data_IF_092843025282
#
_entry.id   IF_092843025282
#
_cell.length_a   1.000
_cell.length_b   1.000
_cell.length_c   1.000
_cell.angle_alpha   90.00
_cell.angle_beta   90.00
_cell.angle_gamma   90.00
#
_symmetry.space_group_name_H-M   'P 1'
#
loop_
_entity.id
_entity.type
_entity.pdbx_description
1 polymer ?
#
# COMPACT_ATOMS: atom_id res chain seq x y z
N UNK A 1 14.79 -8.45 4.51
CA UNK A 1 13.76 -9.63 4.57
C UNK A 1 15.16 -11.08 4.38
N UNK A 2 15.27 -11.46 5.71
CA UNK A 2 16.61 -12.85 5.48
C UNK A 2 15.67 -13.89 6.06
N UNK A 3 15.65 -14.86 5.38
CA UNK A 3 15.32 -16.12 5.72
C UNK A 3 16.53 -17.19 6.03
N UNK A 4 16.56 -18.73 6.80
CA UNK A 4 18.01 -19.66 6.62
C UNK A 4 16.69 -20.55 6.22
N UNK A 5 17.81 -21.22 5.32
CA UNK A 5 17.09 -22.77 4.51
C UNK A 5 18.70 -23.55 4.40
N UNK A 6 18.39 -24.56 5.64
CA UNK A 6 19.74 -25.30 5.57
C UNK A 6 20.99 -24.81 6.21
N UNK A 7 20.85 -23.89 7.06
CA UNK A 7 22.46 -22.84 7.10
C UNK A 7 22.68 -21.77 6.09
N UNK A 8 21.19 -22.12 4.79
CA UNK A 8 21.82 -20.62 3.88
C UNK A 8 21.35 -19.45 4.14
N UNK A 9 21.69 -18.49 4.68
CA UNK A 9 21.24 -17.32 4.31
C UNK A 9 20.60 -16.77 3.02
N UNK A 10 19.36 -16.71 2.67
CA UNK A 10 18.74 -15.97 1.53
C UNK A 10 18.07 -14.76 1.61
N UNK A 11 19.17 -13.74 1.27
CA UNK A 11 18.78 -12.13 1.30
C UNK A 11 17.35 -11.47 0.31
N UNK A 12 16.42 -11.72 0.87
CA UNK A 12 15.37 -11.13 -0.27
C UNK A 12 14.93 -9.24 0.18
N UNK A 13 16.09 -9.11 -0.87
CA UNK A 13 16.55 -7.70 -1.04
C UNK A 13 15.54 -6.99 -2.43
N UNK A 14 15.40 -5.83 -2.11
CA UNK A 14 14.91 -5.05 -3.36
C UNK A 14 15.54 -5.31 -4.63
N UNK A 15 16.58 -5.47 -4.83
CA UNK A 15 17.02 -6.33 -5.88
C UNK A 15 17.13 -7.42 -6.56
N UNK A 16 17.15 -8.57 -5.66
CA UNK A 16 16.92 -9.96 -5.51
C UNK A 16 15.37 -9.96 -6.29
N UNK A 17 14.68 -9.59 -5.66
CA UNK A 17 13.25 -9.81 -5.96
C UNK A 17 12.65 -9.21 -7.55
N UNK A 18 13.63 -8.51 -7.75
CA UNK A 18 13.30 -7.44 -8.90
C UNK A 18 14.19 -8.61 -10.11
N UNK A 19 15.06 -8.97 -9.92
CA UNK A 19 15.93 -10.30 -10.91
C UNK A 19 15.45 -11.34 -10.57
N UNK A 20 14.51 -11.77 -9.51
CA UNK A 20 13.80 -13.17 -9.85
C UNK A 20 12.67 -12.98 -10.57
N UNK A 21 11.99 -11.90 -10.34
CA UNK A 21 10.69 -11.73 -11.06
C UNK A 21 11.17 -10.82 -12.49
N UNK A 22 12.03 -10.80 -12.73
CA UNK A 22 12.10 -9.75 -13.65
C UNK A 22 11.22 -8.31 -14.24
N UNK A 23 11.47 -7.81 -13.33
CA UNK A 23 10.74 -6.57 -13.08
C UNK A 23 11.58 -5.02 -12.93
N UNK A 24 11.38 -3.87 -13.41
CA UNK A 24 12.03 -2.38 -12.65
C UNK A 24 12.04 -2.80 -11.53
N UNK A 25 13.17 -2.55 -10.27
CA UNK A 25 13.29 -1.89 -9.50
C UNK A 25 13.40 -0.60 -9.16
N UNK A 26 12.39 -0.22 -9.12
CA UNK A 26 12.25 1.78 -9.05
C UNK A 26 10.80 1.74 -8.54
N UNK A 27 10.90 3.41 -8.57
CA UNK A 27 10.09 3.79 -7.74
C UNK A 27 10.26 4.29 -6.27
N UNK A 28 8.79 4.94 -5.84
CA UNK A 28 8.95 4.62 -4.55
C UNK A 28 8.00 3.45 -3.41
N UNK A 29 8.74 3.22 -2.19
CA UNK A 29 8.65 1.98 -1.43
C UNK A 29 8.33 2.24 -0.20
N UNK A 30 7.70 3.54 -0.23
CA UNK A 30 7.36 4.05 1.42
C UNK A 30 6.44 2.77 2.24
N UNK A 31 6.53 2.22 3.46
CA UNK A 31 5.46 1.77 4.14
C UNK A 31 5.54 1.97 5.58
N UNK A 32 3.80 2.44 5.77
CA UNK A 32 3.91 2.55 7.51
C UNK A 32 2.60 1.72 7.60
N UNK A 33 2.45 1.02 8.70
CA UNK A 33 1.94 0.36 9.32
C UNK A 33 0.45 0.94 9.80
N UNK A 34 0.74 1.97 10.40
CA UNK A 34 -0.74 2.76 11.28
C UNK A 34 -0.83 4.14 10.89
N UNK A 35 0.70 5.11 10.17
CA UNK A 35 0.59 6.61 9.83
C UNK A 35 0.63 6.58 8.22
N UNK A 36 0.63 7.77 8.07
CA UNK A 36 0.81 8.38 6.85
C UNK A 36 2.76 7.69 6.39
N UNK A 37 3.01 7.53 5.10
CA UNK A 37 4.24 7.30 4.62
C UNK A 37 5.10 8.76 5.18
N UNK A 38 6.24 8.53 5.33
CA UNK A 38 7.05 10.26 5.54
C UNK A 38 8.12 9.64 4.09
N UNK A 39 8.31 10.38 3.14
CA UNK A 39 8.86 10.26 2.31
C UNK A 39 9.40 11.57 1.57
N UNK A 40 10.13 12.25 0.97
CA UNK A 40 10.70 13.41 0.07
C UNK A 40 9.75 13.40 -1.00
N UNK A 41 9.41 12.24 -1.78
CA UNK A 41 8.40 12.17 -2.68
C UNK A 41 7.24 12.01 -2.59
N UNK A 42 6.42 12.24 -1.52
CA UNK A 42 5.27 12.12 -1.17
C UNK A 42 4.76 12.82 -0.41
N UNK A 43 3.93 14.00 -0.88
CA UNK A 43 2.96 15.46 0.13
C UNK A 43 1.93 14.52 0.48
N UNK A 44 1.12 13.93 1.78
CA UNK A 44 0.04 13.69 2.46
C UNK A 44 -1.06 14.89 2.14
N UNK A 45 -1.03 16.10 2.12
CA UNK A 45 -1.97 17.18 2.15
C UNK A 45 -2.20 16.95 0.73
N UNK A 46 -1.47 17.05 -0.54
CA UNK A 46 -1.88 17.29 -1.74
C UNK A 46 -2.82 15.59 -2.00
N UNK A 47 -2.23 14.75 -1.67
CA UNK A 47 -2.87 13.38 -1.71
C UNK A 47 -4.06 12.84 -1.75
N UNK A 48 -4.66 13.91 -0.16
CA UNK A 48 -5.99 14.07 0.59
C UNK A 48 -7.33 14.90 -0.87
N UNK A 49 -6.10 15.92 -0.72
CA UNK A 49 -6.64 17.09 -1.99
C UNK A 49 -7.12 16.68 -3.12
N UNK A 50 -6.27 15.96 -3.61
CA UNK A 50 -6.46 14.91 -5.07
C UNK A 50 -7.66 14.52 -4.82
N UNK A 51 -7.62 13.30 -4.11
CA UNK A 51 -8.52 12.30 -3.50
C UNK A 51 -9.65 12.61 -3.14
N UNK A 52 -10.10 13.49 -2.86
CA UNK A 52 -11.26 13.94 -1.73
C UNK A 52 -11.49 15.61 -1.88
N UNK A 53 -10.86 16.28 -2.59
CA UNK A 53 -11.30 17.56 -2.90
C UNK A 53 -10.16 18.73 -1.99
N UNK A 54 -10.59 19.87 -2.39
CA UNK A 54 -9.33 21.13 -1.40
C UNK A 54 -9.84 21.34 -0.43
N UNK A 55 -11.01 21.35 -0.06
CA UNK A 55 -11.67 21.88 1.85
C UNK A 55 -11.01 20.42 2.61
N UNK A 56 -10.67 19.15 2.22
CA UNK A 56 -10.71 18.17 3.04
C UNK A 56 -9.25 18.04 4.21
N UNK A 57 -10.04 17.35 5.50
CA UNK A 57 -8.68 17.59 6.28
C UNK A 57 -7.65 16.12 6.43
N UNK A 58 -6.67 16.26 6.24
CA UNK A 58 -5.67 14.85 6.14
C UNK A 58 -5.98 14.19 7.58
N UNK A 59 -6.51 14.52 8.62
CA UNK A 59 -6.77 13.93 9.83
C UNK A 59 -8.10 13.23 9.91
N UNK A 60 -9.07 13.33 8.62
CA UNK A 60 -10.00 13.18 8.63
C UNK A 60 -10.36 11.38 8.22
N UNK A 61 -11.71 10.56 7.95
CA UNK A 61 -11.56 9.37 8.35
C UNK A 61 -11.86 9.55 6.66
N UNK A 62 -11.15 8.92 5.63
CA UNK A 62 -11.29 8.98 4.53
C UNK A 62 -11.86 8.05 4.11
N UNK A 63 -13.52 8.00 3.63
CA UNK A 63 -14.83 7.36 3.17
C UNK A 63 -14.30 7.29 1.75
N UNK A 64 -14.46 6.15 1.34
CA UNK A 64 -14.69 5.75 -0.37
C UNK A 64 -15.80 6.34 -1.14
N UNK A 65 -17.29 6.95 -0.09
CA UNK A 65 -18.46 7.33 -0.92
C UNK A 65 -17.50 8.82 -1.16
N UNK A 66 -16.84 9.35 -0.48
CA UNK A 66 -16.86 10.63 -0.95
C UNK A 66 -15.67 10.64 -1.86
N UNK A 67 -15.28 9.86 -2.44
CA UNK A 67 -14.26 9.38 -3.91
C UNK A 67 -14.93 9.37 -5.11
N UNK A 68 -14.65 9.87 -6.09
CA UNK A 68 -15.09 10.07 -7.54
C UNK A 68 -15.54 8.94 -8.16
N UNK A 69 -15.78 8.41 -8.97
CA UNK A 69 -16.65 7.15 -9.18
C UNK A 69 -15.47 6.50 -9.53
N UNK A 70 -14.18 6.96 -11.22
CA UNK A 70 -13.08 6.27 -11.37
C UNK A 70 -12.36 6.31 -10.11
N UNK A 71 -11.87 6.95 -9.29
CA UNK A 71 -11.47 6.73 -8.03
C UNK A 71 -11.58 5.66 -7.16
N UNK A 72 -13.15 5.42 -6.64
CA UNK A 72 -13.70 4.29 -6.55
C UNK A 72 -13.22 2.93 -7.07
N UNK A 73 -13.49 2.59 -8.53
CA UNK A 73 -12.91 1.60 -8.93
C UNK A 73 -11.52 1.34 -9.03
N UNK A 74 -10.58 2.60 -9.12
CA UNK A 74 -9.40 2.08 -8.70
C UNK A 74 -8.66 1.91 -6.73
N UNK A 75 -9.42 2.72 -6.48
CA UNK A 75 -9.71 1.83 -5.06
C UNK A 75 -9.92 0.25 -4.75
N UNK A 76 -10.63 -0.03 -4.98
CA UNK A 76 -11.26 -1.52 -4.98
C UNK A 76 -10.28 -2.07 -6.20
N UNK A 77 -9.43 -2.13 -6.91
CA UNK A 77 -8.84 -2.41 -7.51
C UNK A 77 -7.39 -2.87 -6.32
N UNK A 78 -6.78 -1.49 -6.03
CA UNK A 78 -5.95 -2.25 -5.30
C UNK A 78 -6.20 -2.82 -3.89
N UNK A 79 -7.37 -1.92 -3.13
CA UNK A 79 -7.85 -3.43 -2.02
C UNK A 79 -8.23 -4.85 -2.26
N UNK A 80 -8.18 -5.14 -3.63
CA UNK A 80 -8.44 -6.34 -3.59
C UNK A 80 -6.78 -7.14 -4.21
N UNK A 81 -6.32 -6.28 -5.01
CA UNK A 81 -5.07 -6.86 -5.85
C UNK A 81 -3.64 -6.54 -4.88
N UNK A 82 -3.34 -5.43 -4.58
CA UNK A 82 -2.47 -4.68 -4.13
C UNK A 82 -1.93 -4.79 -2.83
N UNK A 83 -3.46 -4.17 -2.30
CA UNK A 83 -3.30 -4.51 -0.50
C UNK A 83 -4.51 -5.29 -0.02
N UNK A 84 -4.43 -6.77 -0.55
CA UNK A 84 -6.35 -7.19 -0.25
C UNK A 84 -6.19 -6.97 1.57
N UNK A 85 -7.43 -6.90 1.79
CA UNK A 85 -8.24 -6.80 2.74
C UNK A 85 -9.44 -7.55 2.65
N UNK A 86 -9.17 -8.23 4.32
CA UNK A 86 -10.92 -8.50 4.45
C UNK A 86 -12.00 -7.76 5.44
N UNK A 87 -13.50 -7.77 5.12
CA UNK A 87 -13.98 -6.81 5.97
C UNK A 87 -14.50 -5.53 4.31
N UNK A 88 -14.54 -4.54 5.12
CA UNK A 88 -15.32 -3.13 4.53
C UNK A 88 -14.82 -2.48 3.30
N UNK A 89 -15.71 -1.76 2.30
CA UNK A 89 -14.50 -1.21 1.27
C UNK A 89 -15.18 0.12 1.78
N UNK A 90 -15.70 0.88 3.03
CA UNK A 90 -16.48 2.18 2.73
C UNK A 90 -15.33 3.02 3.58
N UNK A 91 -13.48 2.25 4.06
CA UNK A 91 -12.56 3.31 4.32
C UNK A 91 -11.64 2.84 3.29
N UNK A 92 -10.97 4.43 3.31
CA UNK A 92 -9.61 4.37 2.28
C UNK A 92 -8.73 4.35 3.27
N UNK A 93 -7.81 3.14 3.55
CA UNK A 93 -6.35 3.23 4.42
C UNK A 93 -5.34 4.45 3.66
N UNK A 94 -4.37 4.97 4.70
CA UNK A 94 -3.31 5.86 4.48
C UNK A 94 -2.22 4.83 3.38
N UNK A 95 -2.17 3.88 3.06
CA UNK A 95 -1.45 2.90 2.59
C UNK A 95 -1.85 3.00 1.02
N UNK A 96 -3.63 2.80 0.53
CA UNK A 96 -4.48 2.72 -0.12
C UNK A 96 -4.32 4.16 -0.71
N UNK A 97 -4.55 5.19 0.03
CA UNK A 97 -4.61 6.47 -0.87
C UNK A 97 -3.05 6.69 -1.24
N UNK A 98 -1.93 6.62 -0.87
CA UNK A 98 -0.68 6.86 -0.93
C UNK A 98 -0.36 5.46 -2.20
N UNK A 99 -0.70 4.48 -2.08
CA UNK A 99 -0.65 3.90 -3.83
C UNK A 99 -1.80 4.50 -4.84
N UNK A 100 -2.96 5.14 -4.55
CA UNK A 100 -3.86 5.69 -5.46
C UNK A 100 -3.05 7.06 -6.15
N UNK A 101 -2.42 7.45 -5.10
CA UNK A 101 -1.98 9.27 -5.47
C UNK A 101 -0.60 9.00 -6.72
N UNK A 102 0.38 8.08 -6.48
CA UNK A 102 1.14 7.74 -7.04
C UNK A 102 0.55 7.13 -8.69
N UNK A 103 -0.53 6.19 -8.49
CA UNK A 103 -1.49 5.69 -9.52
C UNK A 103 -1.78 6.64 -10.38
N UNK A 104 -2.62 7.49 -10.01
CA UNK A 104 -3.35 8.68 -10.76
C UNK A 104 -2.29 10.06 -11.38
N UNK A 105 -1.03 9.97 -10.51
CA UNK A 105 -0.10 11.00 -10.64
C UNK A 105 0.83 10.75 -11.48
N UNK A 106 1.24 9.16 -11.88
CA UNK A 106 1.89 8.57 -12.80
C UNK A 106 3.31 8.53 -12.37
N UNK A 107 3.60 9.01 -10.73
CA UNK A 107 4.56 8.06 -10.03
C UNK A 107 5.09 7.49 -9.90
N UNK A 108 6.49 7.06 -10.13
CA UNK A 108 6.85 5.42 -10.63
C UNK A 108 6.53 5.25 -9.03
N UNK A 109 5.59 3.74 -8.46
CA UNK A 109 5.77 2.79 -7.55
C UNK A 109 6.04 1.61 -7.53
N UNK A 110 6.88 0.72 -6.30
CA UNK A 110 7.17 -0.75 -6.14
C UNK A 110 6.35 -1.32 -5.69
N UNK A 111 5.14 -1.78 -6.94
CA UNK A 111 3.96 -2.67 -6.40
C UNK A 111 4.01 -3.80 -5.59
N UNK A 112 5.56 -4.44 -6.08
CA UNK A 112 5.61 -5.48 -5.49
C UNK A 112 6.45 -5.78 -3.88
N UNK A 113 7.10 -4.37 -3.82
CA UNK A 113 6.98 -4.06 -2.56
C UNK A 113 6.35 -3.63 -1.55
N UNK A 114 5.03 -3.10 -2.02
CA UNK A 114 3.59 -2.92 -1.47
C UNK A 114 3.31 -4.57 -1.25
N UNK A 115 3.03 -5.02 -2.22
CA UNK A 115 2.54 -6.43 -2.03
C UNK A 115 3.13 -7.52 -0.57
N UNK A 116 4.93 -6.94 -0.97
CA UNK A 116 5.25 -8.29 0.11
C UNK A 116 5.25 -7.55 1.65
N UNK A 117 5.40 -6.48 1.78
CA UNK A 117 4.94 -5.40 2.90
C UNK A 117 3.95 -5.80 3.90
N UNK A 118 2.29 -5.81 2.82
CA UNK A 118 1.36 -6.24 3.12
C UNK A 118 1.09 -7.37 3.71
N UNK A 119 1.87 -8.82 2.93
CA UNK A 119 2.02 -10.04 3.39
C UNK A 119 2.55 -10.24 4.61
N UNK A 120 3.86 -9.30 4.91
CA UNK A 120 4.65 -9.82 6.03
C UNK A 120 3.17 -8.70 7.15
N UNK A 121 3.16 -7.93 6.94
CA UNK A 121 2.19 -7.08 8.06
C UNK A 121 0.85 -8.19 8.38
N UNK A 122 0.46 -8.59 7.58
CA UNK A 122 -0.88 -9.46 7.80
C UNK A 122 0.01 -10.88 8.39
N UNK A 123 1.22 -11.30 7.80
CA UNK A 123 1.47 -12.80 8.75
C UNK A 123 2.21 -12.34 10.77
N UNK A 124 2.65 -11.07 10.58
CA UNK A 124 2.83 -10.78 11.79
C UNK A 124 1.43 -10.70 12.93
N UNK A 125 0.23 -10.84 12.12
CA UNK A 125 -1.18 -10.46 12.91
C UNK A 125 -1.69 -11.48 13.26
N UNK A 126 -0.66 -12.89 13.31
CA UNK A 126 -0.89 -14.19 13.18
C UNK A 126 -1.31 -14.34 14.93
N UNK A 127 -0.78 -13.91 15.79
CA UNK A 127 -1.01 -13.77 17.11
C UNK A 127 -3.02 -13.49 17.57
N UNK A 128 -3.48 -12.86 16.73
CA UNK A 128 -4.75 -12.41 16.77
C UNK A 128 -5.46 -12.32 15.57
N UNK A 129 -6.04 -13.86 15.24
CA UNK A 129 -6.96 -14.18 14.36
C UNK A 129 -6.61 -14.13 13.25
N UNK A 130 -6.43 -15.42 11.80
CA UNK A 130 -6.80 -14.90 10.67
C UNK A 130 -7.40 -13.70 10.42
N UNK A 131 -6.65 -13.20 9.19
CA UNK A 131 -7.61 -11.88 8.37
C UNK A 131 -8.42 -11.92 7.28
N UNK A 132 -9.37 -13.18 7.85
CA UNK A 132 -10.19 -13.41 6.62
C UNK A 132 -11.45 -13.57 7.11
N UNK A 133 -11.67 -13.15 8.82
CA UNK A 133 -12.91 -13.12 9.68
C UNK A 133 -13.40 -12.25 9.91
N UNK A 134 -14.58 -11.44 9.40
CA UNK A 134 -15.48 -10.29 10.62
C UNK A 134 -15.36 -11.04 12.13
#
# INVERSE_FOLDING_TARGET
>A
LNTTVKHTEIGFSCSTRATILDIPNEGARGWNKRNWIISDDFNKEECVRMLFGENTDCMQRMYTRNLSLHHRFLHRAIATHILPKAGGFDEVTHREAYTMYHLITGKRINVPNLIIHHMLAIQGRENDRLAYSN
#
